data_IF_181965357529
#
_entry.id   IF_181965357529
#
_cell.length_a   1.000
_cell.length_b   1.000
_cell.length_c   1.000
_cell.angle_alpha   90.00
_cell.angle_beta   90.00
_cell.angle_gamma   90.00
#
_symmetry.space_group_name_H-M   'P 1'
#
loop_
_entity.id
_entity.type
_entity.pdbx_description
1 polymer ?
#
# COMPACT_ATOMS: atom_id res chain seq x y z
N UNK A 1 17.24 -24.87 -10.58
CA UNK A 1 16.65 -23.73 -11.20
C UNK A 1 15.22 -23.56 -10.30
N UNK A 2 15.74 -22.69 -9.05
CA UNK A 2 14.31 -22.72 -8.64
C UNK A 2 13.51 -21.13 -9.83
N UNK A 3 12.56 -21.63 -10.52
CA UNK A 3 11.83 -20.52 -11.02
C UNK A 3 11.46 -19.45 -10.89
N UNK A 4 11.47 -18.37 -11.38
CA UNK A 4 11.02 -17.28 -11.08
C UNK A 4 9.61 -17.50 -10.79
N UNK A 5 8.60 -18.62 -11.32
CA UNK A 5 7.38 -18.87 -10.74
C UNK A 5 7.11 -18.82 -9.62
N UNK A 6 8.18 -19.56 -8.96
CA UNK A 6 8.13 -20.37 -7.13
C UNK A 6 8.46 -19.20 -6.32
N UNK A 7 9.24 -18.40 -6.89
CA UNK A 7 8.86 -17.02 -6.02
C UNK A 7 8.29 -15.73 -5.74
N UNK A 8 7.54 -15.63 -7.14
CA UNK A 8 6.26 -15.37 -7.27
C UNK A 8 5.31 -15.98 -6.33
N UNK A 9 5.15 -17.09 -6.51
CA UNK A 9 3.74 -17.53 -5.89
C UNK A 9 3.79 -17.72 -4.50
N UNK A 10 5.40 -17.93 -3.97
CA UNK A 10 5.78 -17.94 -2.54
C UNK A 10 5.42 -16.37 -2.05
N UNK A 11 5.97 -15.70 -2.56
CA UNK A 11 5.54 -14.12 -2.33
C UNK A 11 3.64 -13.96 -2.13
N UNK A 12 3.40 -14.43 -3.16
CA UNK A 12 1.71 -14.00 -3.00
C UNK A 12 1.22 -15.08 -1.95
N UNK A 13 1.79 -16.06 -1.86
CA UNK A 13 0.85 -16.89 -0.65
C UNK A 13 1.78 -15.95 0.98
N UNK A 14 2.48 -15.26 1.16
CA UNK A 14 3.02 -14.49 2.05
C UNK A 14 1.73 -13.10 2.25
N UNK A 15 1.67 -12.97 0.94
CA UNK A 15 0.97 -11.87 1.08
C UNK A 15 -0.34 -12.11 1.89
N UNK A 16 -0.75 -12.92 0.74
CA UNK A 16 -1.98 -13.33 1.32
C UNK A 16 -2.37 -14.08 2.97
N UNK A 17 -1.08 -14.40 3.69
CA UNK A 17 -1.14 -14.65 4.98
C UNK A 17 -1.16 -13.42 6.25
N UNK A 18 -0.77 -12.50 5.21
CA UNK A 18 -0.54 -10.49 6.39
C UNK A 18 -2.02 -9.87 5.90
N UNK A 19 -3.02 -10.57 5.02
CA UNK A 19 -3.86 -9.76 5.60
C UNK A 19 -4.35 -8.37 5.16
N UNK A 20 -4.61 -7.74 6.72
CA UNK A 20 -4.97 -6.36 7.02
C UNK A 20 -3.12 -5.89 7.19
N UNK A 21 -2.46 -6.75 7.87
CA UNK A 21 -1.32 -6.55 8.79
C UNK A 21 -0.22 -6.64 7.31
N UNK A 22 -0.15 -6.47 6.12
CA UNK A 22 0.78 -6.48 5.54
C UNK A 22 1.23 -4.97 5.47
N UNK A 23 3.03 -5.20 5.48
CA UNK A 23 3.89 -3.97 5.73
C UNK A 23 3.85 -3.14 4.94
N UNK A 24 3.54 -3.23 3.65
CA UNK A 24 2.95 -2.70 1.97
C UNK A 24 2.20 -2.05 2.27
N UNK A 25 1.08 -2.37 2.91
CA UNK A 25 -0.34 -1.14 3.13
C UNK A 25 0.63 -0.19 3.48
N UNK A 26 1.25 0.06 4.80
CA UNK A 26 1.97 1.11 5.53
C UNK A 26 2.64 1.77 4.25
N UNK A 27 3.90 1.20 4.08
CA UNK A 27 4.30 1.89 2.61
C UNK A 27 3.49 2.70 1.67
N UNK A 28 2.62 1.91 1.26
CA UNK A 28 1.68 2.35 0.25
C UNK A 28 0.93 4.11 1.31
N UNK A 29 0.89 3.80 2.02
CA UNK A 29 -0.45 4.74 2.74
C UNK A 29 0.52 6.07 3.58
N UNK A 30 1.85 5.75 3.43
CA UNK A 30 3.41 6.69 3.64
C UNK A 30 3.94 7.32 2.31
N UNK A 31 3.67 6.42 1.21
CA UNK A 31 3.85 7.14 -0.16
C UNK A 31 2.94 7.90 -0.23
N UNK A 32 1.61 7.79 -0.32
CA UNK A 32 0.54 8.49 -0.71
C UNK A 32 0.59 9.62 -0.01
N UNK A 33 0.87 9.99 1.67
CA UNK A 33 0.70 10.99 2.14
C UNK A 33 1.67 12.14 1.28
N UNK A 34 2.70 11.37 1.30
CA UNK A 34 4.12 12.31 0.86
C UNK A 34 3.76 12.56 -0.49
N UNK A 35 2.85 11.99 -1.58
CA UNK A 35 2.39 12.58 -2.83
C UNK A 35 1.20 13.32 -2.56
N UNK A 36 0.74 13.75 -1.54
CA UNK A 36 -0.39 14.70 -1.46
C UNK A 36 -1.63 13.49 -1.34
N UNK A 37 -1.33 12.64 -0.74
CA UNK A 37 -2.89 11.82 -0.63
C UNK A 37 -3.25 10.91 -1.83
N UNK A 38 -2.55 11.47 -3.14
CA UNK A 38 -3.31 10.80 -4.50
C UNK A 38 -2.02 10.39 -5.56
N UNK A 39 -1.75 9.31 -6.04
CA UNK A 39 -0.62 9.43 -7.17
C UNK A 39 -0.99 8.09 -8.03
N UNK A 40 -0.78 7.81 -8.93
CA UNK A 40 -0.39 6.84 -9.67
C UNK A 40 0.46 5.55 -9.00
N UNK A 41 0.23 4.29 -9.57
CA UNK A 41 0.66 3.31 -8.61
C UNK A 41 2.16 3.29 -8.58
N UNK A 42 2.57 3.59 -10.46
CA UNK A 42 3.79 3.78 -10.55
C UNK A 42 4.78 4.63 -9.61
N UNK A 43 4.06 5.82 -9.25
CA UNK A 43 4.79 7.09 -8.81
C UNK A 43 4.60 6.57 -7.35
N UNK A 44 3.89 5.89 -6.39
CA UNK A 44 3.45 5.48 -5.01
C UNK A 44 4.64 4.45 -5.25
N UNK A 45 4.85 3.79 -5.98
CA UNK A 45 6.16 2.23 -6.25
C UNK A 45 7.41 3.48 -6.08
N UNK A 46 7.86 4.16 -7.04
CA UNK A 46 9.12 4.90 -7.02
C UNK A 46 9.19 5.33 -5.99
N UNK A 47 8.17 5.96 -5.24
CA UNK A 47 8.51 6.59 -3.58
C UNK A 47 8.64 5.72 -2.16
N UNK A 48 8.24 4.34 -2.56
CA UNK A 48 8.68 3.35 -2.33
C UNK A 48 9.87 3.22 -2.00
N UNK A 49 10.47 3.02 -3.80
CA UNK A 49 12.00 2.24 -3.72
C UNK A 49 12.93 3.33 -3.25
N UNK A 50 12.49 4.76 -3.56
CA UNK A 50 13.23 5.69 -3.00
C UNK A 50 13.55 5.81 -1.24
N UNK A 51 12.44 5.21 -0.80
CA UNK A 51 12.17 5.27 1.11
C UNK A 51 13.03 4.16 1.48
N UNK A 52 12.71 2.92 0.74
CA UNK A 52 13.58 2.21 0.70
C UNK A 52 15.43 2.00 0.47
N UNK A 53 15.67 3.18 -0.27
CA UNK A 53 16.95 3.15 -0.55
C UNK A 53 17.43 2.84 -1.81
N UNK A 54 16.49 2.72 -2.61
CA UNK A 54 16.29 2.49 -3.82
C UNK A 54 16.36 3.92 -4.73
N UNK A 55 16.68 3.71 -6.16
CA UNK A 55 16.32 4.77 -6.80
C UNK A 55 15.07 4.88 -8.19
N UNK A 56 14.44 4.02 -8.00
CA UNK A 56 13.51 3.53 -9.40
C UNK A 56 12.58 2.20 -8.77
N UNK A 57 11.86 2.08 -8.71
CA UNK A 57 10.21 0.88 -8.92
C UNK A 57 10.97 -0.21 -9.80
N UNK A 58 10.92 -1.33 -9.72
CA UNK A 58 11.34 -2.54 -10.24
C UNK A 58 9.58 -2.58 -11.09
N UNK A 59 9.59 -3.70 -11.92
CA UNK A 59 7.88 -3.83 -11.99
C UNK A 59 7.57 -4.48 -11.50
N UNK A 60 8.25 -5.70 -10.59
CA UNK A 60 7.77 -6.46 -9.82
C UNK A 60 7.27 -5.72 -8.54
N UNK A 61 8.05 -4.53 -8.17
CA UNK A 61 7.80 -3.95 -6.96
C UNK A 61 6.26 -3.45 -7.21
N UNK A 62 6.21 -2.40 -8.22
CA UNK A 62 4.45 -2.31 -8.71
C UNK A 62 3.81 -3.36 -8.79
N UNK A 63 3.89 -4.42 -9.23
CA UNK A 63 2.76 -5.45 -8.69
C UNK A 63 2.88 -5.73 -7.97
N UNK A 64 3.87 -6.24 -6.75
CA UNK A 64 3.47 -6.36 -5.48
C UNK A 64 3.17 -5.61 -4.90
N UNK A 65 2.96 -4.52 -4.93
CA UNK A 65 2.39 -2.86 -3.85
C UNK A 65 0.56 -3.50 -4.65
N UNK A 66 0.65 -3.19 -6.03
CA UNK A 66 -0.74 -3.66 -6.41
C UNK A 66 -1.58 -4.59 -5.29
N UNK A 67 -1.10 -6.05 -5.87
CA UNK A 67 -1.43 -6.70 -5.10
C UNK A 67 -2.20 -7.09 -3.81
N UNK A 68 -0.81 -6.64 -2.76
CA UNK A 68 -1.08 -6.15 -1.51
C UNK A 68 -2.37 -5.28 -1.29
N UNK A 69 -2.59 -4.62 -2.19
CA UNK A 69 -3.76 -3.60 -1.75
C UNK A 69 -5.15 -4.25 -2.36
N UNK A 70 -5.17 -5.05 -3.42
CA UNK A 70 -6.38 -5.66 -3.82
C UNK A 70 -6.22 -6.78 -2.87
N UNK A 71 -5.89 -7.33 -2.14
CA UNK A 71 -6.04 -8.02 -1.27
C UNK A 71 -5.94 -7.78 0.28
N UNK A 72 -6.05 -6.71 0.62
CA UNK A 72 -6.25 -5.71 1.58
C UNK A 72 -7.65 -5.23 1.50
N UNK A 73 -7.68 -4.55 0.41
CA UNK A 73 -9.36 -4.22 -0.09
C UNK A 73 -10.48 -5.52 -0.04
N UNK A 74 -9.86 -6.54 -0.45
CA UNK A 74 -10.67 -7.82 -0.42
C UNK A 74 -10.93 -7.84 0.89
N UNK A 75 -10.17 -8.07 1.80
CA UNK A 75 -10.12 -8.11 3.43
C UNK A 75 -10.58 -7.64 4.32
N UNK A 76 -10.54 -6.26 3.99
CA UNK A 76 -11.79 -5.19 4.54
C UNK A 76 -12.90 -5.46 4.56
N UNK A 77 -13.05 -5.39 2.90
CA UNK A 77 -14.90 -5.49 2.61
C UNK A 77 -15.34 -6.74 2.88
N UNK A 78 -14.51 -8.08 3.43
CA UNK A 78 -15.12 -9.65 3.72
C UNK A 78 -15.33 -8.79 5.43
N UNK A 79 -15.15 -7.83 6.06
CA UNK A 79 -14.89 -7.56 7.20
C UNK A 79 -15.83 -6.61 7.33
N UNK A 80 -16.69 -5.85 6.26
CA UNK A 80 -17.24 -4.52 6.30
C UNK A 80 -16.51 -3.63 7.34
N UNK A 81 -15.26 -3.28 6.87
CA UNK A 81 -14.23 -2.66 7.05
C UNK A 81 -14.42 -1.01 6.10
N UNK A 82 -13.96 0.01 6.90
CA UNK A 82 -13.99 1.12 5.80
C UNK A 82 -12.92 1.16 4.65
N UNK A 83 -12.80 1.18 3.61
CA UNK A 83 -11.91 1.38 2.45
C UNK A 83 -11.10 2.76 2.79
N UNK A 84 -9.94 2.41 2.96
CA UNK A 84 -8.66 3.05 3.43
C UNK A 84 -7.76 4.00 2.31
N UNK A 85 -7.62 3.12 0.78
CA UNK A 85 -7.61 3.98 -0.41
C UNK A 85 -8.54 3.55 -1.66
N UNK A 86 -8.74 4.01 -1.86
CA UNK A 86 -9.79 4.18 -3.27
C UNK A 86 -8.69 3.56 -4.33
N UNK A 87 -9.30 3.36 -5.42
CA UNK A 87 -8.40 3.01 -6.71
C UNK A 87 -9.34 3.45 -7.57
N UNK A 88 -8.54 4.06 -8.38
CA UNK A 88 -9.55 4.97 -10.08
C UNK A 88 -8.73 5.31 -11.08
N UNK A 89 -9.16 6.15 -11.90
CA UNK A 89 -8.74 6.38 -13.60
C UNK A 89 -7.47 7.09 -12.81
N UNK A 90 -6.94 8.09 -12.06
CA UNK A 90 -6.19 8.54 -11.49
C UNK A 90 -4.91 8.54 -10.93
N UNK A 91 -4.83 6.59 -10.47
CA UNK A 91 -4.37 6.24 -9.97
C UNK A 91 -5.14 5.77 -8.36
N UNK A 92 -4.34 5.76 -7.06
CA UNK A 92 -4.58 5.16 -5.76
C UNK A 92 -5.09 6.77 -4.91
N UNK A 93 -5.98 6.60 -4.13
CA UNK A 93 -5.86 7.82 -2.97
C UNK A 93 -6.45 7.43 -1.81
N UNK A 94 -5.92 8.31 -1.01
CA UNK A 94 -6.47 8.07 0.46
C UNK A 94 -7.87 8.48 0.32
N UNK A 95 -8.69 7.72 1.25
CA UNK A 95 -9.88 8.26 1.48
C UNK A 95 -9.97 9.12 2.57
N UNK A 96 -11.57 10.15 2.17
CA UNK A 96 -11.01 11.48 3.27
C UNK A 96 -11.37 10.73 4.84
N UNK A 97 -11.68 9.54 5.20
CA UNK A 97 -12.01 9.02 6.36
C UNK A 97 -10.46 8.83 6.72
N UNK A 98 -9.85 7.73 5.93
CA UNK A 98 -8.33 7.91 6.52
C UNK A 98 -7.57 9.32 6.49
N UNK A 99 -7.70 10.08 5.39
CA UNK A 99 -7.39 11.18 5.99
C UNK A 99 -7.33 11.92 7.90
N UNK A 100 -8.75 11.68 7.98
CA UNK A 100 -9.37 12.21 9.37
C UNK A 100 -8.69 11.53 10.30
N UNK A 101 -8.24 9.82 10.19
CA UNK A 101 -8.17 9.39 10.45
C UNK A 101 -6.47 9.26 11.37
N UNK A 102 -5.82 9.91 10.27
CA UNK A 102 -3.83 10.16 9.97
C UNK A 102 -3.79 11.33 10.72
N UNK A 103 -4.89 12.48 10.98
CA UNK A 103 -4.95 13.90 11.09
C UNK A 103 -5.05 13.71 12.45
N UNK A 104 -5.68 12.80 13.55
CA UNK A 104 -6.11 12.97 13.99
C UNK A 104 -4.89 11.88 15.11
N UNK A 105 -4.43 10.69 14.62
CA UNK A 105 -2.90 10.03 15.03
C UNK A 105 -1.88 11.15 15.92
N UNK A 106 -1.67 11.81 14.21
CA UNK A 106 -0.58 13.12 14.55
C UNK A 106 -1.15 13.94 15.39
N UNK A 107 -2.61 14.61 15.47
CA UNK A 107 -2.96 15.62 16.90
C UNK A 107 -2.45 14.73 18.48
N UNK A 108 -2.46 13.76 18.46
CA UNK A 108 -2.33 13.03 19.77
C UNK A 108 -1.17 12.37 20.19
N UNK A 109 0.03 12.32 18.70
CA UNK A 109 1.22 12.36 19.04
C UNK A 109 1.80 13.47 19.44
N UNK A 110 1.77 14.50 19.45
CA UNK A 110 2.06 15.99 19.51
C UNK A 110 2.25 16.38 21.15
N UNK A 111 0.66 15.53 21.53
CA UNK A 111 0.29 16.18 23.26
C UNK A 111 0.43 14.74 24.17
N UNK A 112 1.39 14.15 23.62
CA UNK A 112 1.98 12.72 24.61
C UNK A 112 3.18 13.04 24.91
#
# INVERSE_FOLDING_TARGET
>A
MIAANDIAAARRRRLVRQGLTSPLIGEIVEALLTLGGQASASLVADTVALRRGGRRASAALVAELALALELHRGHAASLDLPEMITVGPKGWALTGRAHLFLRRGLRNHVRG
#
